data_IF_847141193663
#
_entry.id   IF_847141193663
#
_cell.length_a   1.000
_cell.length_b   1.000
_cell.length_c   1.000
_cell.angle_alpha   90.00
_cell.angle_beta   90.00
_cell.angle_gamma   90.00
#
_symmetry.space_group_name_H-M   'P 1'
#
loop_
_entity.id
_entity.type
_entity.pdbx_description
1 polymer ?
#
# COMPACT_ATOMS: atom_id res chain seq x y z
N UNK A 1 -14.30 11.11 2.75
CA UNK A 1 -13.53 11.52 4.45
C UNK A 1 -12.41 12.19 3.10
N UNK A 2 -11.75 11.95 1.89
CA UNK A 2 -11.09 12.73 0.84
C UNK A 2 -11.14 13.20 -0.43
N UNK A 3 -10.77 14.22 -0.65
CA UNK A 3 -10.92 14.42 -2.03
C UNK A 3 -9.96 14.51 -2.95
N UNK A 4 -9.86 13.87 -4.54
CA UNK A 4 -8.94 13.17 -5.02
C UNK A 4 -8.44 14.98 -5.40
N UNK A 5 -6.55 14.81 -5.35
CA UNK A 5 -6.38 16.37 -5.56
C UNK A 5 -5.41 15.81 -7.02
N UNK A 6 -4.81 14.79 -6.96
CA UNK A 6 -4.08 14.61 -8.56
C UNK A 6 -3.97 13.10 -8.77
N UNK A 7 -3.90 12.80 -9.92
CA UNK A 7 -3.30 11.53 -10.80
C UNK A 7 -2.19 11.60 -11.87
N UNK A 8 -0.77 11.44 -10.97
CA UNK A 8 0.35 11.04 -12.17
C UNK A 8 0.52 9.65 -12.59
N UNK A 9 0.38 9.35 -13.78
CA UNK A 9 -0.01 8.06 -14.50
C UNK A 9 2.04 7.72 -14.03
N UNK A 10 1.75 6.49 -13.31
CA UNK A 10 3.17 5.23 -13.18
C UNK A 10 3.89 6.37 -12.00
N UNK A 11 3.24 7.18 -11.07
CA UNK A 11 3.61 8.25 -10.33
C UNK A 11 3.01 7.99 -8.90
N UNK A 12 2.11 8.94 -8.74
CA UNK A 12 1.42 8.59 -7.82
C UNK A 12 -0.27 9.27 -8.21
N UNK A 13 -0.87 9.15 -6.91
CA UNK A 13 -1.89 9.33 -6.79
C UNK A 13 -2.42 10.03 -5.39
N UNK A 14 -2.92 11.27 -5.48
CA UNK A 14 -2.91 12.25 -3.97
C UNK A 14 -3.90 12.41 -3.86
N UNK A 15 -4.63 12.47 -2.54
CA UNK A 15 -5.66 12.92 -2.05
C UNK A 15 -5.33 14.16 -0.45
N UNK A 16 -6.43 14.89 -0.56
CA UNK A 16 -6.90 15.85 0.64
C UNK A 16 -7.74 15.49 1.59
N UNK A 17 -7.89 15.79 2.34
CA UNK A 17 -9.05 15.75 3.61
C UNK A 17 -9.92 16.60 3.04
N UNK A 18 -11.54 16.11 3.42
CA UNK A 18 -12.59 16.84 2.63
C UNK A 18 -13.00 17.86 4.20
N UNK A 19 -13.37 19.03 3.83
CA UNK A 19 -13.74 20.02 4.75
C UNK A 19 -15.07 19.78 5.23
N UNK A 20 -15.60 19.17 4.28
CA UNK A 20 -17.30 19.26 3.94
C UNK A 20 -17.62 17.74 4.63
N UNK A 21 -16.75 16.87 5.35
CA UNK A 21 -17.22 15.60 5.43
C UNK A 21 -18.16 15.56 6.98
N UNK A 22 -19.06 15.23 6.29
CA UNK A 22 -20.17 14.77 7.54
C UNK A 22 -19.39 14.40 9.11
N UNK A 23 -18.34 13.97 9.10
CA UNK A 23 -17.68 12.98 10.22
C UNK A 23 -16.23 13.82 10.02
N UNK A 24 -16.32 14.87 9.96
CA UNK A 24 -14.60 15.61 9.64
C UNK A 24 -13.63 15.30 11.01
N UNK A 25 -14.28 14.98 12.49
CA UNK A 25 -13.74 15.09 13.58
C UNK A 25 -12.72 13.53 13.72
N UNK A 26 -13.54 12.71 12.87
CA UNK A 26 -12.81 11.40 12.99
C UNK A 26 -11.63 11.18 11.25
N UNK A 27 -11.37 12.38 11.29
CA UNK A 27 -10.76 12.05 9.44
C UNK A 27 -9.05 13.13 10.38
N UNK A 28 -8.37 12.25 10.52
CA UNK A 28 -7.03 12.49 11.19
C UNK A 28 -5.57 12.83 10.03
N UNK A 29 -5.59 11.95 9.39
CA UNK A 29 -4.71 11.99 8.19
C UNK A 29 -5.20 13.62 7.11
N UNK A 30 -4.20 14.22 6.94
CA UNK A 30 -4.42 15.54 6.33
C UNK A 30 -4.36 15.34 4.58
N UNK A 31 -3.36 14.89 4.16
CA UNK A 31 -2.95 14.21 2.68
C UNK A 31 -2.48 12.69 3.05
N UNK A 32 -2.89 11.90 1.90
CA UNK A 32 -2.47 11.04 1.13
C UNK A 32 -2.11 10.60 0.46
N UNK A 33 -0.71 9.95 -0.17
CA UNK A 33 0.29 9.78 -1.51
C UNK A 33 -0.14 8.76 -1.27
N UNK A 34 -0.74 7.96 -2.49
CA UNK A 34 0.02 6.52 -2.98
C UNK A 34 0.67 6.67 -4.02
N UNK A 35 2.11 5.92 -3.51
CA UNK A 35 2.84 5.37 -5.00
C UNK A 35 2.94 5.01 -5.71
N UNK A 36 3.19 4.71 -6.70
CA UNK A 36 3.12 3.63 -7.57
C UNK A 36 4.04 2.98 -7.93
N UNK A 37 3.68 1.10 -8.44
CA UNK A 37 4.83 -0.09 -7.56
C UNK A 37 4.16 -0.65 -8.84
N UNK A 38 5.80 -1.36 -9.51
CA UNK A 38 5.31 -2.09 -10.69
C UNK A 38 5.00 -3.76 -10.29
N UNK A 39 5.67 -4.10 -9.55
CA UNK A 39 5.94 -5.31 -8.71
C UNK A 39 7.03 -5.78 -9.11
N UNK A 40 8.21 -5.35 -9.48
CA UNK A 40 9.58 -5.82 -9.86
C UNK A 40 10.14 -6.20 -9.07
N UNK A 41 10.65 -5.08 -8.04
CA UNK A 41 11.40 -5.32 -6.58
C UNK A 41 10.44 -5.77 -5.63
N UNK A 42 10.14 -6.79 -5.19
CA UNK A 42 9.36 -7.32 -3.70
C UNK A 42 10.01 -6.25 -2.66
N UNK A 43 11.22 -5.98 -2.74
CA UNK A 43 12.15 -5.50 -0.98
C UNK A 43 12.14 -4.16 -1.37
N UNK A 44 11.47 -3.64 -2.34
CA UNK A 44 11.70 -2.15 -2.31
C UNK A 44 10.76 -1.30 -1.60
N UNK A 45 9.17 -2.34 -1.47
CA UNK A 45 8.42 -1.37 -0.42
C UNK A 45 8.69 -1.45 1.30
N UNK A 46 9.39 -2.61 1.18
CA UNK A 46 10.35 -2.86 2.72
C UNK A 46 11.30 -1.96 3.29
N UNK A 47 12.03 -1.75 1.98
CA UNK A 47 13.15 -0.68 2.31
C UNK A 47 12.65 0.51 2.58
N UNK A 48 11.89 1.18 1.31
CA UNK A 48 11.02 2.52 1.81
C UNK A 48 10.86 3.02 2.87
N UNK A 49 9.99 1.92 3.53
CA UNK A 49 8.95 2.26 4.59
C UNK A 49 10.43 2.25 6.22
N UNK A 50 11.59 1.12 6.11
CA UNK A 50 12.76 1.49 6.76
C UNK A 50 12.97 2.48 6.58
N UNK A 51 13.49 3.33 5.53
CA UNK A 51 13.90 4.54 5.13
C UNK A 51 12.96 6.00 5.26
N UNK A 52 11.74 5.60 5.68
CA UNK A 52 10.90 6.89 6.12
C UNK A 52 10.17 7.03 4.72
N UNK A 53 10.13 6.70 3.44
CA UNK A 53 9.40 7.01 2.52
C UNK A 53 8.05 6.92 2.33
N UNK A 54 7.60 5.52 3.20
CA UNK A 54 6.45 5.01 3.57
C UNK A 54 6.09 5.06 5.02
N UNK A 55 4.89 6.02 5.29
CA UNK A 55 4.18 5.40 6.64
C UNK A 55 3.33 3.94 5.92
N UNK A 56 3.14 3.63 5.42
CA UNK A 56 2.94 2.02 5.22
C UNK A 56 2.76 1.28 4.04
N UNK A 57 3.42 0.15 4.22
CA UNK A 57 4.09 -0.67 2.66
C UNK A 57 3.35 -2.64 3.11
N UNK A 58 3.67 -3.12 1.89
CA UNK A 58 3.27 -4.57 1.92
C UNK A 58 4.36 -5.10 1.96
N UNK A 59 5.06 -6.11 2.54
CA UNK A 59 5.57 -7.09 3.30
C UNK A 59 4.99 -8.22 2.04
N UNK A 60 6.12 -8.87 1.05
CA UNK A 60 6.24 -9.81 0.61
C UNK A 60 6.55 -11.07 1.31
N UNK A 61 5.54 -12.14 1.82
CA UNK A 61 6.18 -13.40 2.35
C UNK A 61 7.39 -14.23 1.40
N UNK A 62 7.55 -13.93 0.07
CA UNK A 62 8.04 -14.59 -0.96
C UNK A 62 9.45 -13.70 -1.38
N UNK A 63 9.65 -12.27 -0.66
CA UNK A 63 10.73 -11.97 -0.99
C UNK A 63 11.62 -12.38 -0.28
N UNK A 64 13.26 -12.15 -0.86
CA UNK A 64 14.41 -12.46 -0.76
C UNK A 64 14.93 -11.83 1.11
N UNK A 65 14.28 -10.31 1.79
CA UNK A 65 14.60 -10.06 2.59
C UNK A 65 13.50 -10.28 3.88
N UNK A 66 12.42 -11.10 3.26
CA UNK A 66 11.00 -11.61 4.10
C UNK A 66 11.50 -11.90 5.39
N UNK A 67 12.77 -12.78 5.81
CA UNK A 67 12.97 -12.93 7.31
C UNK A 67 13.76 -12.10 7.90
N UNK A 68 14.53 -10.70 7.48
CA UNK A 68 14.89 -9.91 7.98
C UNK A 68 13.93 -8.87 8.20
N UNK A 69 13.11 -8.78 7.43
CA UNK A 69 11.99 -7.79 7.48
C UNK A 69 11.28 -8.05 8.84
N UNK A 70 10.63 -9.80 8.88
CA UNK A 70 9.69 -10.18 9.70
C UNK A 70 9.93 -10.31 10.94
N UNK A 71 11.54 -10.31 11.52
CA UNK A 71 12.06 -10.55 12.47
C UNK A 71 12.68 -9.07 12.61
N UNK A 72 12.42 -7.99 12.15
CA UNK A 72 12.91 -6.63 12.44
C UNK A 72 11.76 -5.77 12.95
N UNK A 73 10.40 -6.21 12.34
CA UNK A 73 8.78 -5.53 12.27
C UNK A 73 8.31 -6.18 12.75
N UNK A 74 8.71 -7.71 13.83
CA UNK A 74 7.44 -8.47 14.17
C UNK A 74 6.14 -8.39 14.81
N UNK A 75 6.35 -7.30 15.86
CA UNK A 75 4.79 -6.62 16.09
C UNK A 75 4.20 -5.24 14.86
N UNK A 76 4.91 -5.58 14.29
CA UNK A 76 4.33 -3.80 13.33
C UNK A 76 3.27 -4.95 11.59
N UNK A 77 4.52 -5.74 11.97
CA UNK A 77 3.28 -6.76 10.59
C UNK A 77 1.94 -6.92 10.84
N UNK A 78 0.85 -6.56 10.27
CA UNK A 78 -0.62 -6.99 10.18
C UNK A 78 -1.11 -7.75 9.34
N UNK A 79 -1.46 -8.36 9.48
CA UNK A 79 -2.05 -9.33 8.29
C UNK A 79 -3.64 -9.41 7.89
N UNK A 80 -3.85 -8.77 6.84
CA UNK A 80 -5.21 -8.17 6.70
C UNK A 80 -6.14 -9.29 5.79
N UNK A 81 -7.56 -9.15 6.20
CA UNK A 81 -8.42 -9.92 5.87
C UNK A 81 -8.43 -10.57 4.29
N UNK A 82 -8.52 -11.69 3.88
CA UNK A 82 -9.12 -11.91 2.71
C UNK A 82 -9.69 -10.74 1.66
N UNK A 83 -9.32 -10.79 0.64
CA UNK A 83 -9.92 -9.50 -0.28
C UNK A 83 -11.08 -10.07 -1.11
N UNK A 84 -12.32 -9.67 -1.91
CA UNK A 84 -12.96 -10.43 -2.79
C UNK A 84 -12.43 -10.89 -4.29
N UNK A 85 -10.95 -10.79 -4.21
CA UNK A 85 -10.30 -11.43 -5.23
C UNK A 85 -9.44 -12.56 -5.78
N UNK A 86 -10.13 -13.43 -6.76
CA UNK A 86 -9.96 -14.63 -7.50
C UNK A 86 -8.83 -14.77 -8.32
N UNK A 87 -7.45 -15.94 -8.15
CA UNK A 87 -6.77 -15.67 -9.07
C UNK A 87 -6.86 -16.86 -9.66
N UNK A 88 -7.09 -16.82 -11.20
CA UNK A 88 -7.69 -17.94 -12.04
C UNK A 88 -6.56 -18.33 -12.58
N UNK A 89 -6.45 -19.46 -13.11
CA UNK A 89 -5.29 -19.94 -14.66
C UNK A 89 -6.49 -20.23 -15.61
N UNK A 90 -6.64 -19.71 -16.74
CA UNK A 90 -7.19 -20.13 -17.59
C UNK A 90 -6.58 -20.37 -18.81
N UNK A 91 -6.34 -21.77 -19.69
CA UNK A 91 -6.19 -22.43 -20.86
C UNK A 91 -6.98 -22.36 -21.67
N UNK A 92 -6.79 -21.86 -23.05
CA UNK A 92 -7.33 -21.76 -24.26
C UNK A 92 -7.14 -23.72 -24.28
N UNK A 93 -8.57 -23.94 -25.06
CA UNK A 93 -8.97 -25.59 -25.03
C UNK A 93 -9.72 -26.07 -26.47
N UNK A 94 -9.49 -25.16 -27.06
CA UNK A 94 -9.39 -24.79 -28.97
C UNK A 94 -8.03 -26.55 -29.07
#
# INVERSE_FOLDING_TARGET
PYLLKSITAKSSVEFAKNPNYGDKKNVHIDNIKLSYYDGQDQDKLAKGFSDGSFTNAKVFPTSPSYASVSKKYKNNIVYTPQDATTYLVATNID
#
